data_IF_058115525225
#
_entry.id   IF_058115525225
#
_cell.length_a   1.000
_cell.length_b   1.000
_cell.length_c   1.000
_cell.angle_alpha   90.00
_cell.angle_beta   90.00
_cell.angle_gamma   90.00
#
_symmetry.space_group_name_H-M   'P 1'
#
loop_
_entity.id
_entity.type
_entity.pdbx_description
1 polymer ?
#
# COMPACT_ATOMS: atom_id res chain seq x y z
N UNK A 1 1.55 2.87 -7.78
CA UNK A 1 2.56 2.39 -9.51
C UNK A 1 3.46 2.89 -9.73
N UNK A 2 4.45 2.67 -9.50
CA UNK A 2 6.11 3.59 -9.98
C UNK A 2 6.17 3.39 -11.22
N UNK A 3 6.32 3.70 -12.17
CA UNK A 3 6.43 3.67 -14.15
C UNK A 3 7.62 3.88 -14.03
N UNK A 4 8.60 3.15 -13.11
CA UNK A 4 10.21 3.19 -13.04
C UNK A 4 10.75 1.96 -12.75
N UNK A 5 11.78 1.45 -13.23
CA UNK A 5 12.12 0.03 -13.34
C UNK A 5 12.70 -0.63 -11.95
N UNK A 6 12.80 0.68 -11.18
CA UNK A 6 13.37 -0.02 -9.60
C UNK A 6 12.88 1.12 -8.29
N UNK A 7 13.44 1.22 -7.13
CA UNK A 7 13.88 2.49 -6.62
C UNK A 7 14.91 3.01 -6.95
N UNK A 8 16.19 2.38 -7.15
CA UNK A 8 17.31 3.00 -7.66
C UNK A 8 16.82 3.79 -9.09
N UNK A 9 16.19 3.40 -9.99
CA UNK A 9 15.66 4.12 -11.25
C UNK A 9 14.68 5.65 -10.74
N UNK A 10 13.54 5.53 -9.63
CA UNK A 10 13.17 5.93 -9.11
C UNK A 10 13.95 7.24 -8.82
N UNK A 11 14.53 7.20 -7.72
CA UNK A 11 15.78 8.01 -6.85
C UNK A 11 16.37 8.70 -8.11
N UNK A 12 16.94 8.03 -9.04
CA UNK A 12 17.75 8.63 -10.61
C UNK A 12 17.22 9.69 -11.43
N UNK A 13 15.84 9.16 -11.16
CA UNK A 13 14.51 10.31 -12.33
C UNK A 13 14.38 11.37 -11.03
N UNK A 14 14.43 11.26 -10.09
CA UNK A 14 13.90 12.35 -9.23
C UNK A 14 15.23 13.53 -8.88
N UNK A 15 16.74 12.86 -8.49
CA UNK A 15 17.81 13.60 -9.05
C UNK A 15 18.03 14.27 -10.45
N UNK A 16 17.74 13.82 -11.72
CA UNK A 16 18.24 14.67 -12.60
C UNK A 16 17.31 15.37 -13.22
N UNK A 17 16.21 15.32 -12.85
CA UNK A 17 14.83 16.28 -13.05
C UNK A 17 14.76 17.44 -11.90
N UNK A 18 15.37 17.06 -10.93
CA UNK A 18 15.63 18.67 -9.52
C UNK A 18 14.21 18.09 -8.77
N UNK A 19 13.58 17.14 -8.32
CA UNK A 19 12.39 16.91 -8.22
C UNK A 19 12.87 17.30 -6.18
N UNK A 20 12.43 18.41 -5.89
CA UNK A 20 12.20 19.01 -4.92
C UNK A 20 11.29 19.14 -3.54
N UNK A 21 11.31 19.09 -2.96
CA UNK A 21 10.14 19.66 -1.30
C UNK A 21 10.58 20.37 -0.64
N UNK A 22 9.35 20.35 0.34
CA UNK A 22 9.64 20.82 2.09
C UNK A 22 9.38 19.51 2.43
N UNK A 23 11.12 19.07 3.30
CA UNK A 23 10.87 17.99 4.10
C UNK A 23 9.70 18.11 5.27
N UNK A 24 8.75 17.02 5.70
CA UNK A 24 8.15 16.89 6.47
C UNK A 24 8.88 16.79 7.80
N UNK A 25 9.62 16.16 8.02
CA UNK A 25 10.60 16.22 9.21
C UNK A 25 11.45 17.23 9.86
N UNK A 26 12.45 17.57 8.99
CA UNK A 26 13.32 18.72 9.16
C UNK A 26 13.25 19.94 8.65
N UNK A 27 12.23 20.32 8.06
CA UNK A 27 11.48 21.44 7.52
C UNK A 27 12.71 22.17 6.58
N UNK A 28 13.66 21.51 5.90
CA UNK A 28 14.29 21.68 4.39
C UNK A 28 13.62 21.74 3.52
N UNK A 29 14.13 22.39 2.48
CA UNK A 29 13.93 22.15 0.61
C UNK A 29 14.83 21.36 0.84
N UNK A 30 14.67 19.98 0.08
CA UNK A 30 15.29 19.02 -0.27
C UNK A 30 15.00 18.15 -1.41
N UNK A 31 15.80 17.19 -2.19
CA UNK A 31 15.53 16.45 -3.14
C UNK A 31 14.59 15.50 -2.11
N UNK A 32 13.75 15.36 -2.86
CA UNK A 32 12.45 13.98 -2.12
C UNK A 32 13.19 12.61 -2.23
N UNK A 33 13.03 11.89 -1.55
CA UNK A 33 13.61 10.42 -1.23
C UNK A 33 12.13 9.49 -1.36
N UNK A 34 11.35 9.73 -1.18
CA UNK A 34 9.81 9.29 -0.69
C UNK A 34 8.75 10.83 -0.63
N UNK A 35 7.26 9.86 -0.50
CA UNK A 35 5.95 10.40 -0.55
C UNK A 35 5.58 9.51 0.11
N UNK A 36 4.89 9.88 1.31
CA UNK A 36 3.63 8.83 2.11
C UNK A 36 2.88 9.66 2.44
N UNK A 37 1.47 9.26 2.30
CA UNK A 37 -0.12 9.37 2.42
C UNK A 37 0.02 9.44 4.08
N UNK A 38 -0.18 10.45 4.90
CA UNK A 38 -0.25 10.26 6.35
C UNK A 38 -1.44 11.20 6.61
N UNK A 39 -2.47 10.44 7.51
CA UNK A 39 -4.08 11.09 7.60
C UNK A 39 -3.95 11.77 6.87
N UNK A 40 -4.81 11.24 5.43
CA UNK A 40 -4.85 12.06 4.28
C UNK A 40 -4.62 13.31 3.41
N UNK A 41 -2.90 13.32 3.90
CA UNK A 41 -2.23 14.09 3.35
C UNK A 41 -0.87 13.76 2.93
N UNK A 42 -0.39 13.81 1.79
CA UNK A 42 1.04 13.60 1.19
C UNK A 42 2.31 14.36 2.10
N UNK A 43 2.83 13.60 2.58
CA UNK A 43 4.09 13.81 3.35
C UNK A 43 5.17 13.54 2.35
N UNK A 44 6.38 14.63 2.35
CA UNK A 44 7.33 14.33 1.39
C UNK A 44 8.73 14.62 2.45
N UNK A 45 9.58 13.18 2.48
CA UNK A 45 10.75 12.76 2.87
C UNK A 45 11.74 13.09 2.25
N UNK A 46 13.14 13.46 2.62
CA UNK A 46 14.11 14.17 1.91
C UNK A 46 15.35 12.72 2.02
N UNK A 47 15.35 11.93 3.25
CA UNK A 47 15.69 10.52 3.86
C UNK A 47 15.07 9.59 3.90
N UNK A 48 15.48 8.37 4.30
CA UNK A 48 14.49 7.20 5.42
C UNK A 48 14.74 7.83 6.67
N UNK A 49 15.96 8.20 7.18
CA UNK A 49 15.63 8.83 8.61
C UNK A 49 15.02 9.87 9.03
N UNK A 50 14.68 10.59 8.45
CA UNK A 50 13.49 12.06 8.29
C UNK A 50 12.36 11.19 8.59
N UNK A 51 12.07 10.09 7.43
CA UNK A 51 10.62 9.37 7.51
C UNK A 51 10.77 8.64 9.16
N UNK A 52 11.61 7.70 9.58
CA UNK A 52 11.80 6.87 10.62
C UNK A 52 11.56 7.86 11.63
N UNK A 53 12.00 9.15 11.87
CA UNK A 53 12.12 9.95 13.28
C UNK A 53 10.92 10.65 13.13
N UNK A 54 10.04 10.80 11.84
CA UNK A 54 8.63 11.46 11.84
C UNK A 54 7.56 10.40 12.28
N UNK A 55 7.76 9.16 12.15
CA UNK A 55 7.22 8.05 12.41
C UNK A 55 7.16 7.84 13.84
N UNK A 56 8.58 8.12 14.24
CA UNK A 56 8.64 7.93 15.81
C UNK A 56 7.51 8.66 16.67
N UNK A 57 7.80 10.32 16.21
CA UNK A 57 6.88 11.21 16.92
C UNK A 57 5.53 11.20 16.50
N UNK A 58 4.99 10.29 15.51
CA UNK A 58 3.43 10.04 15.37
C UNK A 58 3.13 8.89 16.45
N UNK A 59 3.99 8.22 16.69
CA UNK A 59 3.82 7.65 17.63
C UNK A 59 3.87 7.74 19.43
N UNK A 60 4.64 8.59 19.55
CA UNK A 60 4.36 9.68 20.79
C UNK A 60 2.56 10.09 20.86
N UNK A 61 2.60 10.84 19.60
CA UNK A 61 1.47 12.04 19.57
C UNK A 61 0.24 11.35 19.39
N UNK A 62 -0.04 10.03 18.59
CA UNK A 62 -1.10 9.22 18.77
C UNK A 62 -1.56 7.86 18.98
N UNK A 63 -0.48 7.04 20.01
CA UNK A 63 -0.61 6.11 20.19
C UNK A 63 -0.66 5.06 19.39
N UNK A 64 -1.97 3.98 19.89
CA UNK A 64 -2.18 3.49 18.65
C UNK A 64 -2.90 3.85 17.46
N UNK A 65 -2.54 3.22 16.43
CA UNK A 65 -2.78 4.21 15.18
C UNK A 65 -2.41 2.87 13.98
N UNK A 66 -2.95 3.36 12.27
CA UNK A 66 -2.64 2.42 11.66
C UNK A 66 -1.32 2.89 10.99
N UNK A 67 -0.47 2.34 11.19
CA UNK A 67 1.10 2.42 10.42
C UNK A 67 1.18 2.12 9.42
N UNK A 68 0.62 0.91 8.54
CA UNK A 68 0.44 0.93 7.15
C UNK A 68 -0.72 0.23 6.40
N UNK A 69 -1.55 0.88 6.27
CA UNK A 69 -2.99 0.20 5.90
C UNK A 69 -2.90 -0.97 5.05
N UNK A 70 -3.57 -2.13 5.09
CA UNK A 70 -3.12 -3.14 3.82
C UNK A 70 -3.67 -2.73 2.84
N UNK A 71 -4.69 -1.81 2.63
CA UNK A 71 -4.88 -1.93 1.03
C UNK A 71 -4.34 -0.29 0.72
N UNK A 72 -4.43 0.56 0.84
CA UNK A 72 -3.20 1.91 0.53
C UNK A 72 -2.18 2.33 1.38
N UNK A 73 -1.38 1.53 2.02
CA UNK A 73 -0.03 1.76 2.89
C UNK A 73 0.36 3.12 3.29
N UNK A 74 -0.90 3.65 3.56
CA UNK A 74 -0.49 4.80 4.21
C UNK A 74 -0.55 4.62 6.00
N UNK A 75 -0.14 5.74 6.43
CA UNK A 75 -0.48 5.96 8.03
C UNK A 75 -1.56 6.89 8.26
N UNK A 76 -2.21 6.19 9.22
CA UNK A 76 -3.17 7.27 9.64
C UNK A 76 -3.46 7.08 11.12
N UNK A 77 -3.90 8.17 11.52
CA UNK A 77 -4.46 8.02 13.41
C UNK A 77 -5.63 7.47 13.81
N UNK A 78 -6.47 7.09 12.39
CA UNK A 78 -7.69 6.38 12.64
C UNK A 78 -7.37 4.57 12.58
N UNK A 79 -7.66 3.17 12.96
CA UNK A 79 -7.26 2.21 13.07
C UNK A 79 -8.33 1.22 12.87
N UNK A 80 -8.65 0.74 11.80
CA UNK A 80 -9.51 -0.27 12.12
C UNK A 80 -8.74 -2.01 12.00
N UNK A 81 -9.30 -2.76 12.57
CA UNK A 81 -8.72 -3.58 13.15
C UNK A 81 -9.73 -4.86 12.44
N UNK A 82 -9.59 -5.89 11.22
CA UNK A 82 -10.32 -7.01 11.07
C UNK A 82 -9.44 -7.81 10.96
N UNK A 83 -9.73 -9.37 12.13
CA UNK A 83 -9.81 -9.83 11.77
C UNK A 83 -10.10 -11.00 10.68
N UNK A 84 -8.98 -11.97 9.75
CA UNK A 84 -9.71 -12.23 8.52
C UNK A 84 -9.38 -14.04 8.98
N UNK A 85 -9.65 -15.32 7.90
CA UNK A 85 -9.09 -16.25 8.60
C UNK A 85 -7.88 -16.52 8.68
N UNK A 86 -6.82 -16.17 7.97
CA UNK A 86 -5.26 -16.11 7.68
C UNK A 86 -4.55 -15.33 9.25
N UNK A 87 -5.15 -13.83 9.11
CA UNK A 87 -4.21 -12.87 9.45
C UNK A 87 -5.59 -11.48 10.17
N UNK A 88 -4.58 -10.94 11.46
CA UNK A 88 -5.37 -9.74 11.17
C UNK A 88 -4.95 -8.68 10.64
N UNK A 89 -5.21 -7.33 9.96
CA UNK A 89 -5.62 -7.00 8.77
C UNK A 89 -5.95 -5.08 9.33
N UNK A 90 -4.66 -4.22 9.29
CA UNK A 90 -5.31 -2.81 9.69
C UNK A 90 -5.79 -2.29 8.47
N UNK A 91 -6.45 -1.13 8.53
CA UNK A 91 -6.90 -0.57 7.60
C UNK A 91 -6.85 1.53 8.49
N UNK A 92 -6.78 1.79 6.97
CA UNK A 92 -6.82 3.51 8.13
C UNK A 92 -8.31 4.03 7.98
N UNK A 93 -9.16 3.38 7.28
CA UNK A 93 -10.91 3.22 7.34
C UNK A 93 -11.49 2.24 6.57
N UNK A 94 -12.88 2.31 7.41
CA UNK A 94 -13.70 1.44 7.05
C UNK A 94 -13.72 1.11 4.96
N UNK A 95 -13.77 2.01 4.95
CA UNK A 95 -13.26 2.50 2.76
C UNK A 95 -12.50 1.68 2.73
N UNK A 96 -11.38 1.80 3.12
CA UNK A 96 -10.20 0.91 2.96
C UNK A 96 -10.64 -1.15 3.31
N UNK A 97 -11.44 -1.06 4.41
CA UNK A 97 -11.36 -2.41 4.35
C UNK A 97 -12.75 -2.89 3.63
N UNK A 98 -13.59 -1.84 3.27
CA UNK A 98 -14.38 -2.50 2.08
C UNK A 98 -13.90 -2.74 0.86
N UNK A 99 -13.14 -1.71 0.26
CA UNK A 99 -12.38 -2.12 -1.25
C UNK A 99 -11.26 -3.66 -1.30
N UNK A 100 -10.50 -3.57 0.12
CA UNK A 100 -9.89 -4.83 0.15
C UNK A 100 -10.44 -6.02 -0.01
N UNK A 101 -11.57 -6.22 1.11
CA UNK A 101 -12.69 -7.07 0.74
C UNK A 101 -13.17 -7.45 -0.83
N UNK A 102 -13.82 -6.48 -1.25
CA UNK A 102 -14.32 -6.32 -2.73
C UNK A 102 -13.24 -6.74 -3.80
N UNK A 103 -12.00 -6.34 -3.28
CA UNK A 103 -10.87 -6.76 -4.60
C UNK A 103 -10.48 -8.38 -4.37
N UNK A 104 -10.43 -8.64 -3.19
CA UNK A 104 -10.54 -10.39 -2.46
C UNK A 104 -11.61 -11.02 -2.77
N UNK A 105 -12.64 -10.46 -2.86
CA UNK A 105 -14.05 -11.62 -3.56
C UNK A 105 -13.50 -11.35 -4.98
N UNK A 106 -13.62 -10.43 -6.04
CA UNK A 106 -13.08 -10.73 -7.00
C UNK A 106 -12.37 -11.59 -7.67
N UNK A 107 -10.74 -11.93 -7.27
CA UNK A 107 -10.23 -12.48 -7.32
C UNK A 107 -10.21 -14.08 -6.96
N UNK A 108 -11.05 -14.42 -6.19
CA UNK A 108 -11.57 -15.55 -5.71
C UNK A 108 -12.45 -16.10 -6.67
N UNK A 109 -13.54 -15.27 -7.12
CA UNK A 109 -14.47 -15.44 -7.92
C UNK A 109 -13.54 -16.04 -9.60
N UNK A 110 -12.71 -14.81 -9.80
CA UNK A 110 -11.52 -15.40 -11.21
C UNK A 110 -11.54 -16.66 -10.86
N UNK A 111 -10.76 -16.89 -9.59
CA UNK A 111 -10.23 -18.06 -9.73
C UNK A 111 -10.84 -19.78 -9.56
N UNK A 112 -11.86 -19.29 -8.99
CA UNK A 112 -13.19 -19.94 -9.20
C UNK A 112 -13.30 -20.64 -10.77
N UNK A 113 -13.73 -19.66 -11.60
CA UNK A 113 -14.21 -19.61 -12.78
C UNK A 113 -13.22 -20.46 -13.65
N UNK A 114 -11.77 -20.22 -13.36
CA UNK A 114 -10.51 -20.03 -14.20
C UNK A 114 -10.74 -22.41 -13.47
N UNK A 115 -10.71 -22.03 -12.76
CA UNK A 115 -10.76 -24.01 -11.90
C UNK A 115 -12.43 -24.57 -12.69
N UNK A 116 -13.27 -24.01 -12.50
CA UNK A 116 -14.38 -24.43 -13.24
C UNK A 116 -14.06 -25.03 -14.84
N UNK A 117 -13.53 -24.07 -15.73
CA UNK A 117 -13.41 -23.70 -17.05
C UNK A 117 -12.34 -25.67 -17.37
N UNK A 118 -11.63 -24.92 -16.45
CA UNK A 118 -10.40 -26.35 -16.89
C UNK A 118 -10.92 -27.88 -16.28
N UNK A 119 -11.76 -27.49 -15.01
CA UNK A 119 -13.07 -28.93 -15.23
C UNK A 119 -13.68 -29.52 -16.01
N UNK A 120 -14.18 -27.98 -16.93
CA UNK A 120 -15.33 -28.61 -17.88
C UNK A 120 -14.54 -28.83 -19.12
N UNK A 121 -13.24 -28.19 -18.97
CA UNK A 121 -12.45 -28.98 -20.56
C UNK A 121 -11.96 -30.41 -20.67
N UNK A 122 -11.43 -30.64 -19.30
CA UNK A 122 -10.93 -32.14 -18.75
C UNK A 122 -12.24 -33.00 -18.81
N UNK A 123 -13.48 -32.64 -18.48
CA UNK A 123 -14.97 -33.30 -18.55
C UNK A 123 -15.01 -33.61 -19.95
N UNK A 124 -14.64 -32.90 -20.93
CA UNK A 124 -15.09 -32.83 -22.43
C UNK A 124 -14.03 -33.98 -23.39
N UNK A 125 -12.73 -33.42 -22.85
CA UNK A 125 -11.72 -34.20 -23.48
C UNK A 125 -12.06 -35.60 -23.25
N UNK A 126 -12.75 -36.11 -21.80
CA UNK A 126 -13.07 -37.92 -21.28
C UNK A 126 -14.50 -38.22 -22.10
N UNK A 127 -15.15 -37.34 -22.44
CA UNK A 127 -16.27 -37.71 -22.70
C UNK A 127 -16.29 -38.00 -24.77
N UNK A 128 -15.08 -37.07 -25.31
CA UNK A 128 -14.69 -37.55 -26.56
C UNK A 128 -13.67 -38.87 -26.91
N UNK A 129 -13.51 -39.53 -25.18
CA UNK A 129 -12.75 -40.64 -26.13
C UNK A 129 -13.44 -41.80 -26.04
#
# INVERSE_FOLDING_TARGET
MNFVCSPACAQEFKRINNISSLCEYCKNERLINEVKKVNNKDCCFCSEGCKILFHYELEKKWGKHCQSCTFCLSVSKTVLTVNDEELEKEFCSAECSFRYTSLRSHVSADYYYTNLQIINIILNVIRSQ
#
